data_IF_060039086732
#
_entry.id   IF_060039086732
#
_cell.length_a   1.000
_cell.length_b   1.000
_cell.length_c   1.000
_cell.angle_alpha   90.00
_cell.angle_beta   90.00
_cell.angle_gamma   90.00
#
_symmetry.space_group_name_H-M   'P 1'
#
loop_
_entity.id
_entity.type
_entity.pdbx_description
1 polymer ?
#
# COMPACT_ATOMS: atom_id res chain seq x y z
N UNK A 1 18.45 8.78 -15.28
CA UNK A 1 18.73 8.74 -14.37
C UNK A 1 17.21 8.60 -13.37
N UNK A 2 17.59 7.85 -11.92
CA UNK A 2 16.43 8.38 -11.40
C UNK A 2 16.50 9.14 -9.82
N UNK A 3 15.75 9.86 -9.77
CA UNK A 3 16.07 11.03 -8.69
C UNK A 3 15.01 10.69 -7.75
N UNK A 4 15.66 10.41 -6.43
CA UNK A 4 15.10 10.22 -4.88
C UNK A 4 14.18 11.57 -4.51
N UNK A 5 13.10 10.98 -3.34
CA UNK A 5 12.81 12.17 -2.52
C UNK A 5 13.93 12.24 -1.68
N UNK A 6 13.66 13.85 -1.70
CA UNK A 6 14.70 14.72 -1.18
C UNK A 6 13.90 16.04 0.18
N UNK A 7 14.13 15.18 1.08
CA UNK A 7 13.02 15.64 2.79
C UNK A 7 13.45 17.34 2.29
N UNK A 8 14.75 17.58 2.17
CA UNK A 8 15.11 19.69 1.82
C UNK A 8 14.44 20.45 1.24
N UNK A 9 14.25 19.58 -0.41
CA UNK A 9 13.50 20.31 -1.44
C UNK A 9 11.76 20.77 -0.93
N UNK A 10 11.72 21.46 -1.74
CA UNK A 10 10.12 21.89 -1.97
C UNK A 10 9.49 20.85 -2.07
N UNK A 11 8.24 20.54 -1.38
CA UNK A 11 7.48 19.41 -1.41
C UNK A 11 5.59 19.96 -1.20
N UNK A 12 4.84 19.38 -1.45
CA UNK A 12 3.39 19.70 -0.93
C UNK A 12 2.60 18.52 -0.66
N UNK A 13 2.25 18.66 0.66
CA UNK A 13 1.12 17.30 0.51
C UNK A 13 -0.24 18.47 0.30
N UNK A 14 -1.05 17.45 -0.30
CA UNK A 14 -2.63 17.25 -0.72
C UNK A 14 -2.93 16.75 0.15
N UNK A 15 -3.96 17.19 0.61
CA UNK A 15 -5.14 16.77 1.23
C UNK A 15 -6.70 16.96 0.75
N UNK A 16 -7.63 15.83 0.26
CA UNK A 16 -8.53 16.28 -0.18
C UNK A 16 -9.46 14.99 -0.70
N UNK A 17 -8.44 13.80 -0.59
CA UNK A 17 -8.85 12.52 -1.17
C UNK A 17 -8.75 11.49 0.31
N UNK A 18 -9.05 10.20 0.03
CA UNK A 18 -9.17 9.44 0.87
C UNK A 18 -7.60 9.51 1.96
N UNK A 19 -6.42 9.93 0.95
CA UNK A 19 -4.67 9.31 1.57
C UNK A 19 -4.53 11.08 1.62
N UNK A 20 -3.45 11.24 2.30
CA UNK A 20 -2.45 12.53 1.74
C UNK A 20 -1.48 12.16 0.78
N UNK A 21 -1.42 13.17 -0.01
CA UNK A 21 -0.80 13.05 -1.43
C UNK A 21 0.26 13.40 -1.72
N UNK A 22 1.36 13.30 -1.84
CA UNK A 22 3.14 13.64 -1.62
C UNK A 22 3.52 14.36 -2.88
N UNK A 23 3.75 15.61 -2.94
CA UNK A 23 4.08 15.49 -4.78
C UNK A 23 5.49 16.58 -4.17
N UNK A 24 6.58 16.08 -4.98
CA UNK A 24 7.93 16.68 -5.23
C UNK A 24 8.25 16.76 -6.51
N UNK A 25 8.33 17.44 -7.08
CA UNK A 25 9.14 18.08 -8.52
C UNK A 25 10.37 16.95 -8.70
N UNK A 26 10.44 16.46 -9.61
CA UNK A 26 11.80 15.72 -10.76
C UNK A 26 12.47 14.37 -9.94
N UNK A 27 11.00 14.21 -9.02
CA UNK A 27 11.89 12.99 -8.41
C UNK A 27 10.70 11.57 -9.35
N UNK A 28 11.35 10.28 -8.39
CA UNK A 28 10.51 8.77 -9.63
C UNK A 28 9.89 8.75 -8.26
N UNK A 29 8.44 8.58 -8.32
CA UNK A 29 7.56 7.72 -7.71
C UNK A 29 7.54 6.21 -8.43
N UNK A 30 7.77 5.57 -6.53
CA UNK A 30 7.30 3.88 -6.96
C UNK A 30 5.91 3.52 -6.54
N UNK A 31 5.10 3.29 -7.67
CA UNK A 31 3.50 2.67 -7.23
C UNK A 31 3.45 1.41 -7.16
N UNK A 32 2.74 0.94 -6.35
CA UNK A 32 2.13 -0.53 -6.45
C UNK A 32 0.73 -0.51 -5.67
N UNK A 33 0.15 -1.25 -6.49
CA UNK A 33 -1.25 -1.78 -6.33
C UNK A 33 -1.02 -2.51 -6.08
N UNK A 34 -2.80 -3.93 -5.68
CA UNK A 34 -2.73 -5.02 -5.27
C UNK A 34 -4.48 -5.10 -5.80
N UNK A 35 -4.76 -6.13 -6.13
CA UNK A 35 -5.93 -6.61 -6.65
C UNK A 35 -6.46 -7.11 -5.78
N UNK A 36 -7.82 -6.99 -5.41
CA UNK A 36 -8.95 -7.28 -4.50
C UNK A 36 -8.31 -8.43 -3.94
N UNK A 37 -8.66 -9.53 -4.27
CA UNK A 37 -8.18 -11.01 -4.23
C UNK A 37 -6.42 -11.05 -3.29
N UNK A 38 -5.82 -9.98 -3.45
CA UNK A 38 -4.30 -10.22 -2.92
C UNK A 38 -4.69 -10.51 -1.79
N UNK A 39 -6.04 -10.44 -0.40
CA UNK A 39 -5.74 -11.29 0.51
C UNK A 39 -7.00 -12.00 0.18
N UNK A 40 -7.14 -13.89 0.11
CA UNK A 40 -8.62 -14.52 -0.13
C UNK A 40 -8.98 -14.04 1.41
N UNK A 41 -10.32 -14.41 1.51
CA UNK A 41 -11.75 -13.92 2.14
C UNK A 41 -11.15 -14.82 3.46
N UNK A 42 -10.98 -16.50 3.60
CA UNK A 42 -10.79 -17.25 4.46
C UNK A 42 -9.53 -16.31 5.16
N UNK A 43 -8.13 -15.88 4.51
CA UNK A 43 -7.37 -15.31 5.05
C UNK A 43 -7.51 -13.97 5.86
N UNK A 44 -8.00 -13.07 5.57
CA UNK A 44 -8.29 -12.22 6.12
C UNK A 44 -9.54 -12.28 6.78
N UNK A 45 -10.54 -12.94 7.17
CA UNK A 45 -11.32 -13.42 8.28
C UNK A 45 -11.34 -13.83 9.56
N UNK A 46 -10.01 -14.80 9.20
CA UNK A 46 -8.92 -15.12 10.55
C UNK A 46 -8.28 -14.13 10.78
N UNK A 47 -7.43 -13.90 10.35
CA UNK A 47 -6.80 -12.54 10.75
C UNK A 47 -7.40 -11.72 11.63
N UNK A 48 -8.79 -11.20 11.20
CA UNK A 48 -9.61 -10.17 11.69
C UNK A 48 -10.09 -10.70 13.27
N UNK A 49 -10.07 -12.10 13.26
CA UNK A 49 -10.74 -12.62 14.13
C UNK A 49 -9.84 -12.30 15.43
N UNK A 50 -8.39 -13.36 14.87
CA UNK A 50 -7.38 -13.12 15.93
C UNK A 50 -7.33 -11.84 16.55
N UNK A 51 -6.98 -10.30 15.99
CA UNK A 51 -6.96 -9.39 15.60
C UNK A 51 -7.92 -8.56 16.92
N UNK A 52 -9.47 -8.73 16.66
CA UNK A 52 -10.41 -8.25 17.02
C UNK A 52 -10.21 -8.82 18.22
N UNK A 53 -9.99 -10.41 19.04
CA UNK A 53 -9.92 -10.77 19.85
C UNK A 53 -9.07 -10.18 20.54
N UNK A 54 -7.63 -10.16 20.16
CA UNK A 54 -6.30 -9.36 20.90
C UNK A 54 -6.84 -7.67 21.34
N UNK A 55 -7.39 -7.50 20.45
CA UNK A 55 -7.71 -5.73 20.96
C UNK A 55 -9.09 -6.03 22.18
N UNK A 56 -10.08 -6.95 22.27
CA UNK A 56 -11.25 -6.91 23.50
C UNK A 56 -10.29 -7.30 24.45
N UNK A 57 -9.59 -8.21 24.19
CA UNK A 57 -8.22 -8.71 26.00
C UNK A 57 -7.64 -6.94 26.42
N UNK A 58 -7.43 -6.44 25.57
CA UNK A 58 -6.91 -4.98 26.08
C UNK A 58 -8.42 -4.05 25.92
N UNK A 59 -9.00 -4.18 26.30
CA UNK A 59 -10.19 -3.17 26.46
C UNK A 59 -10.51 -2.20 25.08
N UNK A 60 -10.30 -2.95 23.99
CA UNK A 60 -10.48 -1.89 22.54
C UNK A 60 -11.73 -3.05 21.89
N UNK A 61 -12.78 -2.33 21.36
CA UNK A 61 -13.32 -2.70 20.72
C UNK A 61 -13.05 -1.89 18.82
N UNK A 62 -13.64 -2.12 17.75
CA UNK A 62 -12.73 -1.68 16.57
C UNK A 62 -14.51 -1.04 16.31
N UNK A 63 -15.77 -1.22 17.00
CA UNK A 63 -16.41 -0.45 17.09
C UNK A 63 -16.46 0.89 17.73
N UNK A 64 -15.82 1.15 18.63
CA UNK A 64 -15.35 2.40 19.60
C UNK A 64 -14.75 3.30 18.29
N UNK A 65 -15.05 4.59 17.96
CA UNK A 65 -14.99 5.71 17.17
C UNK A 65 -13.23 6.16 17.45
N UNK A 66 -12.19 5.91 18.60
CA UNK A 66 -11.13 6.26 19.21
C UNK A 66 -10.54 5.00 19.61
N UNK A 67 -10.93 3.88 19.00
CA UNK A 67 -10.27 2.49 19.01
C UNK A 67 -8.36 2.85 18.64
N UNK A 68 -8.45 3.79 18.18
CA UNK A 68 -6.68 3.88 17.30
C UNK A 68 -6.42 4.69 18.52
N UNK A 69 -6.96 6.17 19.01
CA UNK A 69 -6.39 6.33 20.28
C UNK A 69 -5.95 5.69 21.00
N UNK A 70 -6.99 4.56 21.65
CA UNK A 70 -6.68 4.00 22.57
C UNK A 70 -5.34 3.08 22.39
N UNK A 71 -5.29 2.36 21.13
CA UNK A 71 -4.14 1.54 20.92
C UNK A 71 -2.85 2.45 20.62
N UNK A 72 -3.13 3.71 20.75
CA UNK A 72 -1.56 4.52 20.42
C UNK A 72 -1.57 4.66 21.74
N UNK A 73 -2.15 4.42 23.14
CA UNK A 73 -2.54 5.22 24.39
C UNK A 73 -1.68 3.88 25.17
N UNK A 74 -1.58 2.73 24.46
CA UNK A 74 -1.18 1.42 25.50
C UNK A 74 0.53 1.36 25.23
N UNK A 75 0.27 0.64 26.66
CA UNK A 75 1.96 0.60 26.97
C UNK A 75 3.20 0.18 26.04
N UNK A 76 4.04 1.02 25.80
CA UNK A 76 5.16 0.46 24.44
C UNK A 76 4.92 -0.90 24.37
N UNK A 77 5.05 -1.68 25.35
CA UNK A 77 5.30 -3.36 24.96
C UNK A 77 4.15 -4.08 24.20
N UNK A 78 3.01 -3.49 24.82
CA UNK A 78 2.05 -4.03 23.70
C UNK A 78 1.52 -3.18 22.18
N UNK A 79 1.96 -2.33 22.21
CA UNK A 79 2.25 -1.83 21.26
C UNK A 79 3.34 -2.28 20.08
N UNK A 80 3.92 -2.89 20.74
CA UNK A 80 5.35 -3.62 19.76
C UNK A 80 4.84 -5.09 19.75
N UNK A 81 4.48 -5.45 20.97
CA UNK A 81 3.82 -7.03 20.17
C UNK A 81 2.55 -6.54 18.68
N UNK A 82 1.84 -5.88 19.00
CA UNK A 82 1.11 -5.17 17.77
C UNK A 82 0.99 -5.36 16.41
N UNK A 83 2.23 -4.33 16.45
CA UNK A 83 3.41 -4.53 15.16
C UNK A 83 3.87 -6.00 14.97
N UNK A 84 4.57 -6.75 15.79
CA UNK A 84 5.11 -7.79 15.76
C UNK A 84 4.00 -8.93 15.27
N UNK A 85 3.41 -9.13 16.11
CA UNK A 85 2.01 -9.78 15.13
C UNK A 85 1.24 -9.67 14.36
N UNK A 86 0.55 -8.36 14.32
CA UNK A 86 -0.70 -8.37 13.03
C UNK A 86 -0.36 -7.56 12.03
N UNK A 87 0.86 -6.67 11.79
CA UNK A 87 1.23 -5.94 11.19
C UNK A 87 2.23 -6.44 10.40
N UNK A 88 2.88 -7.19 11.28
CA UNK A 88 3.77 -7.93 10.28
C UNK A 88 3.11 -9.21 9.52
N UNK A 89 2.42 -9.72 10.32
CA UNK A 89 1.83 -11.05 9.70
C UNK A 89 0.88 -10.88 8.31
N UNK A 90 0.06 -9.17 8.62
CA UNK A 90 -0.39 -8.52 7.37
C UNK A 90 0.52 -8.75 6.11
N UNK A 91 1.15 -8.43 6.52
CA UNK A 91 2.46 -8.01 5.52
C UNK A 91 2.78 -9.15 4.72
N UNK A 92 3.61 -10.12 5.49
CA UNK A 92 3.59 -11.25 5.47
C UNK A 92 2.74 -12.05 4.23
N UNK A 93 1.67 -11.90 4.65
CA UNK A 93 0.55 -12.75 3.74
C UNK A 93 0.20 -12.28 2.51
N UNK A 94 0.40 -10.75 2.12
CA UNK A 94 0.17 -9.71 1.14
C UNK A 94 1.74 -10.62 0.52
N UNK A 95 3.26 -10.65 0.98
CA UNK A 95 3.93 -11.16 0.32
C UNK A 95 4.18 -12.35 -0.45
N UNK A 96 2.74 -13.00 0.48
CA UNK A 96 3.09 -14.74 -0.19
C UNK A 96 2.08 -14.87 -1.37
N UNK A 97 1.47 -13.91 -2.23
CA UNK A 97 0.81 -13.56 -3.25
C UNK A 97 -0.47 -14.92 -3.09
N UNK A 98 -1.46 -14.78 -2.15
CA UNK A 98 -2.46 -15.86 -2.04
C UNK A 98 -3.38 -15.68 -2.74
N UNK A 99 -3.49 -14.66 -3.55
CA UNK A 99 -4.66 -14.23 -4.48
C UNK A 99 -4.13 -15.36 -6.07
N UNK A 100 -5.05 -14.86 -6.60
CA UNK A 100 -5.02 -15.93 -8.78
C UNK A 100 -4.09 -15.16 -8.89
N UNK A 101 -3.26 -13.96 -8.50
CA UNK A 101 -1.93 -13.74 -9.00
C UNK A 101 -2.01 -13.33 -10.34
N UNK A 102 -2.91 -12.74 -11.00
CA UNK A 102 -3.55 -12.27 -12.33
C UNK A 102 -2.77 -11.73 -12.84
N UNK A 103 -2.16 -11.00 -12.58
CA UNK A 103 -1.06 -10.27 -13.57
C UNK A 103 0.24 -11.04 -13.60
N UNK A 104 0.55 -12.15 -13.19
CA UNK A 104 1.09 -13.20 -13.72
C UNK A 104 1.22 -13.42 -14.94
N UNK A 105 -0.11 -13.12 -15.56
CA UNK A 105 -0.43 -13.32 -17.09
C UNK A 105 0.38 -12.38 -17.73
N UNK A 106 1.19 -12.19 -18.75
CA UNK A 106 1.72 -10.89 -19.19
C UNK A 106 0.96 -10.31 -20.44
N UNK A 107 -0.18 -10.72 -20.54
CA UNK A 107 -1.21 -10.25 -21.26
C UNK A 107 -1.96 -9.45 -20.69
N UNK A 108 -2.11 -9.73 -19.39
CA UNK A 108 -3.30 -9.16 -18.44
C UNK A 108 -2.11 -7.87 -17.70
N UNK A 109 -1.08 -8.28 -17.37
CA UNK A 109 -0.19 -6.76 -16.51
C UNK A 109 0.05 -6.25 -18.40
N UNK A 110 0.05 -6.64 -19.24
CA UNK A 110 0.40 -5.69 -20.23
C UNK A 110 -1.28 -4.50 -20.61
N UNK A 111 -1.98 -4.78 -20.40
CA UNK A 111 -3.21 -4.07 -20.39
C UNK A 111 -3.26 -3.07 -19.38
N UNK A 112 -2.64 -3.28 -18.00
CA UNK A 112 -2.79 -2.60 -16.73
C UNK A 112 -1.66 -1.34 -17.14
N UNK A 113 -0.16 -1.92 -17.58
CA UNK A 113 0.44 -1.42 -17.69
C UNK A 113 0.40 0.10 -18.83
N UNK A 114 -0.19 -0.76 -19.96
CA UNK A 114 -0.55 0.54 -21.25
C UNK A 114 -1.81 1.19 -20.98
N UNK A 115 -2.16 0.95 -19.41
CA UNK A 115 -3.80 2.01 -19.28
C UNK A 115 -3.17 3.03 -18.11
N UNK A 116 -1.62 2.48 -17.42
CA UNK A 116 -1.36 3.42 -16.40
C UNK A 116 -0.54 4.35 -17.20
N UNK A 117 0.18 4.00 -18.55
CA UNK A 117 0.79 4.44 -19.18
C UNK A 117 0.28 5.71 -20.12
N UNK A 118 -1.51 5.15 -20.05
CA UNK A 118 -1.98 5.95 -21.43
C UNK A 118 -2.27 7.63 -21.00
N UNK A 119 -1.80 7.77 -19.94
CA UNK A 119 -1.70 9.63 -19.35
C UNK A 119 -0.52 9.90 -19.25
N UNK A 120 0.67 8.62 -19.31
CA UNK A 120 1.76 9.27 -19.20
C UNK A 120 2.91 8.99 -20.76
N UNK A 121 2.25 8.91 -21.61
CA UNK A 121 2.82 8.60 -23.23
C UNK A 121 2.69 10.01 -23.30
N UNK A 122 1.98 10.87 -23.27
CA UNK A 122 1.61 12.22 -23.78
C UNK A 122 2.54 13.04 -23.39
N UNK A 123 3.41 12.89 -22.42
CA UNK A 123 4.53 13.19 -21.56
C UNK A 123 5.53 12.47 -21.16
N UNK A 124 6.00 12.13 -22.51
CA UNK A 124 7.29 11.83 -22.43
C UNK A 124 8.06 10.65 -21.03
N UNK A 125 7.71 9.87 -20.39
CA UNK A 125 8.49 8.78 -19.76
C UNK A 125 8.65 7.34 -19.61
N UNK A 126 9.65 6.35 -19.71
CA UNK A 126 9.97 5.33 -19.69
C UNK A 126 9.43 4.38 -18.25
N UNK A 127 8.97 3.10 -18.65
CA UNK A 127 8.82 2.22 -17.27
C UNK A 127 9.18 1.07 -17.83
N UNK A 128 9.56 0.31 -16.54
CA UNK A 128 10.23 -1.29 -16.31
C UNK A 128 9.58 -2.43 -15.32
N UNK A 129 8.92 -3.46 -15.64
CA UNK A 129 7.97 -4.36 -14.80
C UNK A 129 9.21 -5.03 -14.08
N UNK A 130 9.12 -4.89 -12.92
CA UNK A 130 10.14 -5.53 -11.57
C UNK A 130 9.39 -6.87 -10.39
N UNK A 131 8.28 -7.41 -10.53
CA UNK A 131 7.97 -8.81 -9.90
C UNK A 131 6.84 -9.14 -10.24
N UNK A 132 6.80 -10.75 -10.20
CA UNK A 132 5.30 -11.51 -10.70
C UNK A 132 4.34 -11.72 -9.71
N UNK A 133 4.35 -10.50 -8.60
CA UNK A 133 3.53 -10.40 -7.17
C UNK A 133 3.33 -8.66 -6.63
N UNK A 134 4.13 -8.23 -7.30
CA UNK A 134 4.06 -6.62 -6.82
C UNK A 134 4.91 -5.61 -8.26
N UNK A 135 3.31 -5.16 -9.02
CA UNK A 135 3.47 -4.46 -9.90
C UNK A 135 3.90 -2.60 -9.26
N UNK A 136 5.28 -2.98 -9.66
CA UNK A 136 5.90 -1.47 -9.20
C UNK A 136 6.31 -0.86 -10.53
N UNK A 137 5.77 0.17 -10.76
CA UNK A 137 5.89 1.63 -11.61
C UNK A 137 6.58 2.62 -11.40
N UNK A 138 8.01 2.62 -12.34
CA UNK A 138 8.53 3.82 -11.95
C UNK A 138 7.83 4.92 -13.40
N UNK A 139 7.45 5.97 -12.17
CA UNK A 139 7.16 7.65 -12.96
C UNK A 139 7.79 8.34 -12.98
N UNK A 140 8.40 9.00 -13.76
CA UNK A 140 8.87 10.17 -13.56
C UNK A 140 7.50 11.23 -14.04
N UNK A 141 7.37 12.67 -13.12
CA UNK A 141 6.49 13.17 -12.71
C UNK A 141 5.87 14.08 -14.15
N UNK A 142 4.69 13.98 -15.00
CA UNK A 142 4.01 14.71 -15.70
C UNK A 142 2.71 13.86 -15.43
N UNK A 143 1.74 15.47 -14.94
CA UNK A 143 0.09 15.10 -15.20
C UNK A 143 -0.21 14.72 -14.17
N UNK A 144 -1.32 15.54 -13.55
CA UNK A 144 -2.97 15.32 -12.92
C UNK A 144 -3.70 14.98 -13.25
N UNK A 145 -3.80 13.28 -12.25
CA UNK A 145 -5.33 12.74 -12.61
C UNK A 145 -5.67 13.37 -10.82
#
# INVERSE_FOLDING_TARGET
MFNLFDPNSDFQIIAGSNLPHWFQPQVTYFITFRTEDSLPSHVTSRWYAEWSAWLARHGITTSMADWKDKLARLPEKFRKQYHEIFSQQYMENLDKGLGACVLRNPKLSKIVADSLLYFIVNSKNKCTLSDPGRCGFLTAPMLSV
#
